data_IF_381133906922
#
_entry.id   IF_381133906922
#
_cell.length_a   1.000
_cell.length_b   1.000
_cell.length_c   1.000
_cell.angle_alpha   90.00
_cell.angle_beta   90.00
_cell.angle_gamma   90.00
#
_symmetry.space_group_name_H-M   'P 1'
#
loop_
_entity.id
_entity.type
_entity.pdbx_description
1 polymer ?
#
# COMPACT_ATOMS: atom_id res chain seq x y z
N UNK A 1 -17.97 -8.15 6.84
CA UNK A 1 -17.21 -8.83 7.56
C UNK A 1 -15.50 -8.33 7.73
N UNK A 2 -14.73 -8.13 8.67
CA UNK A 2 -13.77 -7.75 9.11
C UNK A 2 -12.86 -8.43 7.99
N UNK A 3 -11.77 -7.88 7.32
CA UNK A 3 -10.59 -8.65 6.76
C UNK A 3 -10.02 -9.47 7.46
N UNK A 4 -9.53 -8.99 8.34
CA UNK A 4 -9.05 -10.39 9.90
C UNK A 4 -9.79 -11.42 9.58
N UNK A 5 -11.22 -11.40 9.92
CA UNK A 5 -12.08 -12.46 10.37
C UNK A 5 -11.88 -13.15 9.22
N UNK A 6 -12.31 -12.66 7.87
CA UNK A 6 -12.41 -13.50 6.54
C UNK A 6 -11.46 -14.53 6.45
N UNK A 7 -9.81 -13.96 6.42
CA UNK A 7 -8.67 -14.84 7.03
C UNK A 7 -8.75 -16.01 7.94
N UNK A 8 -9.00 -15.52 9.13
CA UNK A 8 -9.28 -16.58 10.59
C UNK A 8 -9.94 -17.44 9.64
N UNK A 9 -11.26 -17.31 9.83
CA UNK A 9 -12.05 -18.35 8.76
C UNK A 9 -11.94 -18.49 7.70
N UNK A 10 -11.16 -18.78 7.18
CA UNK A 10 -11.05 -19.25 5.86
C UNK A 10 -9.43 -20.45 6.02
N UNK A 11 -8.85 -19.92 7.35
CA UNK A 11 -7.81 -20.47 7.86
C UNK A 11 -8.35 -21.54 8.59
N UNK A 12 -9.23 -22.30 9.16
CA UNK A 12 -9.80 -23.09 9.39
C UNK A 12 -10.03 -24.17 8.82
N UNK A 13 -10.58 -23.59 7.58
CA UNK A 13 -11.53 -24.61 6.21
C UNK A 13 -10.30 -24.69 5.54
N UNK A 14 -8.64 -24.23 5.71
CA UNK A 14 -7.69 -24.84 5.04
C UNK A 14 -6.38 -25.86 6.01
N UNK A 15 -7.75 -25.96 6.61
CA UNK A 15 -6.62 -26.68 8.00
C UNK A 15 -5.53 -26.13 8.59
N UNK A 16 -5.30 -24.92 8.49
CA UNK A 16 -3.91 -24.01 8.96
C UNK A 16 -4.74 -22.76 9.81
N UNK A 17 -5.32 -23.12 10.61
CA UNK A 17 -6.16 -22.73 11.56
C UNK A 17 -4.80 -21.27 11.96
N UNK A 18 -5.37 -20.12 11.92
CA UNK A 18 -4.48 -19.21 13.05
C UNK A 18 -4.79 -18.87 14.69
N UNK A 19 -3.73 -18.55 15.21
CA UNK A 19 -3.74 -18.73 16.57
C UNK A 19 -5.04 -17.87 17.00
N UNK A 20 -5.41 -17.17 16.17
CA UNK A 20 -6.65 -15.82 17.03
C UNK A 20 -7.55 -15.35 17.06
N UNK A 21 -8.68 -15.69 17.91
CA UNK A 21 -9.88 -15.78 17.77
C UNK A 21 -10.33 -14.22 17.87
N UNK A 22 -9.78 -12.57 18.19
CA UNK A 22 -10.21 -11.76 18.50
C UNK A 22 -9.24 -10.86 17.89
N UNK A 23 -9.22 -9.13 17.61
CA UNK A 23 -8.60 -8.35 17.05
C UNK A 23 -7.77 -8.44 17.98
N UNK A 24 -7.64 -8.08 19.41
CA UNK A 24 -6.68 -7.72 20.46
C UNK A 24 -5.67 -8.96 20.00
N UNK A 25 -6.04 -10.04 20.20
CA UNK A 25 -5.28 -11.47 20.02
C UNK A 25 -4.01 -11.01 19.12
N UNK A 26 -5.05 -10.87 17.54
CA UNK A 26 -3.89 -10.65 16.76
C UNK A 26 -3.48 -9.41 16.67
N UNK A 27 -3.12 -8.17 17.39
CA UNK A 27 -2.57 -6.91 17.53
C UNK A 27 -1.75 -7.50 18.32
N UNK A 28 -1.89 -8.23 19.12
CA UNK A 28 -0.80 -8.73 20.34
C UNK A 28 0.29 -9.34 19.48
N UNK A 29 -0.28 -10.76 18.32
CA UNK A 29 0.16 -11.34 17.76
C UNK A 29 1.54 -10.53 16.42
N UNK A 30 0.50 -9.56 16.20
CA UNK A 30 1.35 -9.18 15.60
C UNK A 30 2.53 -8.03 15.55
N UNK A 31 2.44 -7.63 17.44
CA UNK A 31 3.44 -6.59 17.70
C UNK A 31 4.29 -7.45 18.39
N UNK A 32 4.24 -8.94 18.72
CA UNK A 32 5.11 -9.70 19.19
C UNK A 32 5.91 -9.77 18.11
N UNK A 33 5.35 -10.10 16.51
CA UNK A 33 6.28 -10.02 15.69
C UNK A 33 6.81 -8.98 14.76
N UNK A 34 6.24 -8.01 15.23
CA UNK A 34 6.91 -6.78 14.24
C UNK A 34 6.49 -5.44 15.61
N UNK A 35 7.47 -4.94 16.63
CA UNK A 35 7.80 -4.44 17.47
C UNK A 35 6.93 -2.28 17.56
N UNK A 36 7.52 -2.65 16.17
CA UNK A 36 7.34 -1.08 15.98
C UNK A 36 5.78 -0.89 15.51
N UNK A 37 5.08 -1.78 15.52
CA UNK A 37 3.63 -1.47 14.88
C UNK A 37 2.75 -0.98 16.13
N UNK A 38 3.66 -1.60 17.24
CA UNK A 38 2.79 -0.45 18.55
C UNK A 38 2.77 1.21 19.03
N UNK A 39 4.06 1.33 18.21
CA UNK A 39 4.28 2.86 18.07
C UNK A 39 3.36 3.76 17.42
N UNK A 40 1.99 3.59 17.63
CA UNK A 40 0.60 4.24 16.99
C UNK A 40 0.96 5.53 17.21
N UNK A 41 1.00 6.63 16.15
CA UNK A 41 1.56 7.55 15.64
C UNK A 41 2.67 8.18 16.19
N UNK A 42 3.71 7.24 16.20
CA UNK A 42 5.21 7.54 16.63
C UNK A 42 6.04 6.92 15.28
N UNK A 43 7.00 7.77 14.95
CA UNK A 43 8.08 7.41 13.91
C UNK A 43 9.28 6.72 14.47
N UNK A 44 9.71 5.76 14.20
CA UNK A 44 10.90 4.84 14.89
C UNK A 44 11.93 5.23 14.20
N UNK A 45 13.31 5.20 14.79
CA UNK A 45 14.41 5.51 14.24
C UNK A 45 14.90 4.67 13.56
N UNK A 46 15.13 4.44 12.34
CA UNK A 46 15.73 3.65 11.46
C UNK A 46 17.44 4.11 12.19
N UNK A 47 17.75 2.69 13.15
CA UNK A 47 19.13 2.01 13.67
C UNK A 47 20.29 1.35 12.44
N UNK A 48 19.72 0.71 11.58
CA UNK A 48 20.11 -0.11 11.07
C UNK A 48 21.32 0.34 10.19
N UNK A 49 22.79 -0.64 10.10
CA UNK A 49 23.38 0.18 9.18
C UNK A 49 22.96 0.32 7.67
N UNK A 50 23.54 0.88 7.06
CA UNK A 50 23.67 1.12 5.75
C UNK A 50 24.14 -0.45 5.14
N UNK A 51 23.29 -0.66 4.09
CA UNK A 51 23.22 -1.88 3.52
C UNK A 51 24.40 -1.47 2.05
N UNK A 52 25.25 -2.60 1.47
CA UNK A 52 26.44 -2.46 0.80
C UNK A 52 25.36 -2.43 -1.07
N UNK A 53 25.68 -1.43 -1.95
CA UNK A 53 25.15 -1.35 -2.87
C UNK A 53 25.37 -2.34 -3.71
N UNK A 54 24.32 -2.90 -4.50
CA UNK A 54 24.07 -3.78 -5.57
C UNK A 54 24.49 -2.84 -6.64
N UNK A 55 24.85 -4.26 -7.85
CA UNK A 55 24.96 -3.53 -9.29
C UNK A 55 23.68 -3.32 -9.73
N UNK A 56 23.44 -2.16 -10.45
CA UNK A 56 21.74 -1.87 -10.53
C UNK A 56 22.04 -1.82 -12.65
N UNK A 57 20.59 -2.70 -13.18
CA UNK A 57 20.41 -2.65 -14.17
C UNK A 57 20.85 -1.47 -14.90
N UNK A 58 20.67 -1.51 -16.08
CA UNK A 58 20.75 -0.87 -17.22
C UNK A 58 19.09 0.04 -17.66
N UNK A 59 18.65 0.92 -16.58
CA UNK A 59 17.50 1.50 -17.38
C UNK A 59 17.33 2.73 -16.67
N UNK A 60 16.28 3.52 -17.29
CA UNK A 60 16.36 5.27 -17.36
C UNK A 60 15.09 4.81 -15.64
N UNK A 61 14.45 5.56 -14.80
CA UNK A 61 13.52 5.80 -14.00
C UNK A 61 12.16 5.81 -14.49
N UNK A 62 11.39 5.51 -14.52
CA UNK A 62 10.12 5.53 -14.69
C UNK A 62 9.09 5.49 -13.18
N UNK A 63 7.70 6.57 -13.66
CA UNK A 63 6.96 6.86 -12.64
C UNK A 63 6.12 5.34 -12.54
N UNK A 64 5.88 5.04 -11.28
CA UNK A 64 5.53 3.78 -11.13
C UNK A 64 4.03 4.23 -10.53
N UNK A 65 3.38 5.23 -10.65
CA UNK A 65 1.74 5.46 -10.90
C UNK A 65 1.83 6.38 -12.04
N UNK A 66 1.28 5.52 -13.07
CA UNK A 66 0.80 6.57 -14.15
C UNK A 66 -0.04 7.42 -13.89
N UNK A 67 -0.96 7.26 -13.20
CA UNK A 67 -2.28 8.07 -13.10
C UNK A 67 -2.60 8.38 -11.41
N UNK A 68 -2.20 9.89 -10.92
CA UNK A 68 -2.47 9.82 -9.82
C UNK A 68 -4.21 9.49 -8.82
N UNK A 69 -4.89 9.78 -9.84
CA UNK A 69 -6.41 9.74 -9.71
C UNK A 69 -6.84 8.37 -9.35
N UNK A 70 -6.13 7.26 -10.51
CA UNK A 70 -6.92 5.87 -10.31
C UNK A 70 -5.97 5.07 -10.08
N UNK A 71 -5.24 5.13 -8.19
CA UNK A 71 -4.17 4.55 -7.94
C UNK A 71 -4.69 3.46 -7.28
N UNK A 72 -5.61 2.93 -6.82
CA UNK A 72 -6.37 1.53 -5.84
C UNK A 72 -7.87 1.45 -6.49
N UNK A 73 -8.33 0.80 -5.98
CA UNK A 73 -9.74 0.01 -6.06
C UNK A 73 -10.93 0.81 -6.13
N UNK A 74 -10.78 1.96 -4.67
CA UNK A 74 -11.38 2.72 -4.24
C UNK A 74 -11.62 3.82 -5.37
N UNK A 75 -10.68 4.37 -5.70
CA UNK A 75 -10.10 5.54 -6.40
C UNK A 75 -10.49 5.08 -8.02
N UNK A 76 -10.43 3.83 -8.56
CA UNK A 76 -10.96 3.24 -9.68
C UNK A 76 -12.42 3.50 -9.84
N UNK A 77 -13.09 3.26 -8.92
CA UNK A 77 -14.67 2.70 -8.70
C UNK A 77 -15.19 4.56 -8.48
N UNK A 78 -14.34 5.07 -8.19
CA UNK A 78 -14.93 7.01 -7.88
C UNK A 78 -15.52 7.47 -9.38
N UNK A 79 -16.35 7.90 -9.53
CA UNK A 79 -16.74 9.05 -10.82
C UNK A 79 -15.89 9.85 -10.92
N UNK A 80 -16.11 11.07 -9.60
CA UNK A 80 -15.15 11.95 -9.66
C UNK A 80 -13.79 11.53 -9.85
N UNK A 81 -12.83 10.49 -9.25
CA UNK A 81 -11.68 10.78 -9.89
C UNK A 81 -11.75 9.96 -11.56
N UNK A 82 -12.65 9.22 -12.17
CA UNK A 82 -12.39 8.98 -13.36
C UNK A 82 -12.82 10.70 -13.94
N UNK A 83 -13.58 11.58 -13.58
CA UNK A 83 -13.39 13.31 -14.49
C UNK A 83 -12.33 13.48 -13.75
N UNK A 84 -11.87 13.64 -12.43
CA UNK A 84 -10.50 14.58 -12.80
C UNK A 84 -9.34 13.28 -13.28
N UNK A 85 -9.00 12.44 -13.58
CA UNK A 85 -8.18 11.65 -14.77
C UNK A 85 -8.26 12.26 -15.70
N UNK A 86 -9.39 12.41 -16.67
CA UNK A 86 -9.88 12.40 -17.62
C UNK A 86 -9.61 14.46 -18.27
N UNK A 87 -9.71 14.85 -16.92
CA UNK A 87 -9.01 16.84 -16.87
C UNK A 87 -7.77 16.82 -16.88
N UNK A 88 -7.33 16.12 -16.27
CA UNK A 88 -5.65 15.88 -16.23
C UNK A 88 -4.84 15.34 -17.16
N UNK A 89 -5.84 14.28 -17.88
CA UNK A 89 -5.19 13.67 -19.58
C UNK A 89 -5.49 15.30 -20.07
N UNK A 90 -6.44 15.40 -20.00
CA UNK A 90 -6.81 16.64 -21.19
C UNK A 90 -5.62 17.92 -21.48
N UNK A 91 -5.23 17.90 -20.52
CA UNK A 91 -4.41 19.41 -20.05
C UNK A 91 -3.07 18.89 -20.51
N UNK A 92 -2.34 17.59 -20.39
CA UNK A 92 -1.47 17.15 -20.59
C UNK A 92 -1.61 17.13 -22.36
N UNK A 93 -2.63 17.01 -22.67
CA UNK A 93 -2.49 16.25 -24.64
C UNK A 93 -2.47 17.76 -25.28
N UNK A 94 -2.77 18.96 -24.11
CA UNK A 94 -2.38 20.17 -24.83
C UNK A 94 -1.00 20.87 -25.24
N UNK A 95 -0.42 21.21 -26.24
CA UNK A 95 0.36 21.70 -26.39
C UNK A 95 1.05 22.68 -25.69
N UNK A 96 1.77 22.33 -25.03
CA UNK A 96 2.46 23.66 -24.14
C UNK A 96 2.69 24.41 -25.08
N UNK A 97 1.74 25.43 -25.03
CA UNK A 97 1.93 27.00 -25.72
C UNK A 97 3.09 27.52 -25.24
N UNK A 98 4.14 28.04 -26.51
CA UNK A 98 5.52 28.00 -26.01
C UNK A 98 5.29 29.62 -26.14
N UNK A 99 5.70 30.20 -24.76
CA UNK A 99 5.45 31.87 -25.09
C UNK A 99 7.38 32.00 -25.04
#
# INVERSE_FOLDING_TARGET
>A
KENWAILRAVSAEAGKALPWDSLGALRTALVSAVPHLEGIDEVPENSGATLAAGTLGEATFRPVVKDFYLTNPIARASALMAELSALAASRSAQPMAAE
#
